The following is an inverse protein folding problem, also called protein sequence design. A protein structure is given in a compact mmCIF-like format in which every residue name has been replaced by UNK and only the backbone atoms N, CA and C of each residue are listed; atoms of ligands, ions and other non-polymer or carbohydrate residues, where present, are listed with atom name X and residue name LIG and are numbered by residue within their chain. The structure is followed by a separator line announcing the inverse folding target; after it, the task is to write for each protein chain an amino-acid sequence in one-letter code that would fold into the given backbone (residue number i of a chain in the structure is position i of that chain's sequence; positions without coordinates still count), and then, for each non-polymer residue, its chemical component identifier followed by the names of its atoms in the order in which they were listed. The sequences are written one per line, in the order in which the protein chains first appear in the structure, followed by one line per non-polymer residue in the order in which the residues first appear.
data_IF_669204224244
#
_entry.id   IF_669204224244
#
_cell.length_a   1.000
_cell.length_b   1.000
_cell.length_c   1.000
_cell.angle_alpha   90.00
_cell.angle_beta   90.00
_cell.angle_gamma   90.00
#
_symmetry.space_group_name_H-M   'P 1'
#
loop_
_entity.id
_entity.type
_entity.pdbx_description
1 polymer ?
#
# COMPACT_ATOMS: atom_id res chain seq x y z
N UNK A 1 -27.12 2.46 -25.59
CA UNK A 1 -27.62 3.19 -24.31
C UNK A 1 -26.37 2.60 -22.83
N UNK A 2 -25.18 2.58 -22.63
CA UNK A 2 -25.28 1.51 -21.73
C UNK A 2 -25.76 1.94 -20.37
N UNK A 3 -26.38 1.93 -19.79
CA UNK A 3 -27.01 2.27 -18.29
C UNK A 3 -26.33 3.06 -17.58
N UNK A 4 -25.93 4.16 -17.39
CA UNK A 4 -25.00 4.99 -16.14
C UNK A 4 -25.47 3.73 -14.83
N UNK A 5 -24.36 3.60 -14.41
CA UNK A 5 -24.07 2.82 -13.02
C UNK A 5 -25.48 3.59 -12.10
N UNK A 6 -26.37 3.01 -11.41
CA UNK A 6 -27.53 4.01 -11.30
C UNK A 6 -26.62 4.61 -9.50
N UNK A 7 -26.93 5.80 -9.46
CA UNK A 7 -26.44 6.61 -8.54
C UNK A 7 -24.83 6.97 -8.54
N UNK A 8 -24.57 6.90 -9.31
CA UNK A 8 -22.81 7.43 -9.67
C UNK A 8 -22.63 8.49 -10.67
N UNK A 9 -21.99 9.33 -10.12
CA UNK A 9 -21.65 10.43 -11.17
C UNK A 9 -19.83 10.89 -11.41
N UNK A 10 -19.81 10.94 -12.13
CA UNK A 10 -18.73 11.53 -12.78
C UNK A 10 -18.00 13.14 -12.95
N UNK A 11 -17.03 13.32 -12.63
CA UNK A 11 -16.52 14.43 -12.76
C UNK A 11 -14.97 14.49 -13.01
N UNK A 12 -14.31 15.65 -13.68
CA UNK A 12 -13.19 15.68 -14.00
C UNK A 12 -12.78 17.19 -13.27
N UNK A 13 -11.69 17.49 -13.27
CA UNK A 13 -10.90 18.52 -12.66
C UNK A 13 -11.62 20.07 -12.97
N UNK A 14 -12.04 20.04 -14.48
CA UNK A 14 -12.94 21.12 -14.53
C UNK A 14 -13.71 20.99 -14.32
N UNK A 15 -14.68 20.24 -13.51
CA UNK A 15 -16.24 20.48 -13.14
C UNK A 15 -16.21 20.92 -11.48
N UNK A 16 -17.07 21.89 -11.54
CA UNK A 16 -17.12 22.73 -9.78
C UNK A 16 -17.13 21.30 -8.74
N UNK A 17 -17.67 20.42 -9.21
CA UNK A 17 -17.97 19.39 -8.12
C UNK A 17 -16.69 18.43 -7.94
N UNK A 18 -15.59 18.46 -8.24
CA UNK A 18 -14.45 17.90 -7.96
C UNK A 18 -13.50 17.92 -6.92
N UNK A 19 -13.31 17.35 -6.07
CA UNK A 19 -13.18 17.57 -4.86
C UNK A 19 -11.87 16.72 -4.74
N UNK A 20 -10.83 18.12 -5.09
CA UNK A 20 -9.18 18.07 -5.21
C UNK A 20 -8.63 17.57 -3.60
N UNK A 21 -7.49 16.06 -4.31
CA UNK A 21 -7.02 15.55 -3.11
C UNK A 21 -6.26 15.93 -2.24
N UNK A 22 -6.73 15.73 -1.08
CA UNK A 22 -6.02 16.60 0.43
C UNK A 22 -6.85 17.74 0.47
N UNK A 23 -7.58 18.22 -0.03
CA UNK A 23 -8.64 19.64 0.64
C UNK A 23 -9.77 18.83 1.73
N UNK A 24 -9.46 19.78 2.20
CA UNK A 24 -10.53 19.90 3.36
C UNK A 24 -11.87 19.10 3.32
N UNK A 25 -12.57 19.11 2.24
CA UNK A 25 -13.66 18.11 2.01
C UNK A 25 -13.06 16.78 1.41
N UNK A 26 -12.50 16.50 0.92
CA UNK A 26 -11.61 15.14 0.29
C UNK A 26 -11.59 14.83 1.89
N UNK A 27 -11.31 15.48 2.83
CA UNK A 27 -10.85 14.77 4.47
C UNK A 27 -12.12 14.12 4.91
N UNK A 28 -12.72 14.84 4.61
CA UNK A 28 -13.86 14.55 4.94
C UNK A 28 -15.02 13.28 4.97
N UNK A 29 -14.38 12.69 3.42
CA UNK A 29 -14.91 11.57 2.57
C UNK A 29 -14.00 10.29 1.94
N UNK A 30 -14.75 9.09 2.49
CA UNK A 30 -13.96 7.89 1.92
C UNK A 30 -13.53 7.91 0.37
N UNK A 31 -11.92 8.10 0.31
CA UNK A 31 -11.93 7.36 -0.90
C UNK A 31 -10.84 6.06 -0.80
N UNK A 32 -10.47 5.56 -2.41
CA UNK A 32 -9.82 4.01 -1.86
C UNK A 32 -8.40 3.97 -1.68
N UNK A 33 -7.90 5.20 -1.81
CA UNK A 33 -6.31 5.05 -0.90
C UNK A 33 -6.56 4.65 0.07
N UNK A 34 -7.94 6.01 1.20
CA UNK A 34 -7.77 5.47 2.88
C UNK A 34 -8.67 4.10 2.85
N UNK A 35 -9.76 3.15 1.88
CA UNK A 35 -9.84 1.91 2.56
C UNK A 35 -8.89 1.14 2.78
N UNK A 36 -7.26 0.95 2.34
CA UNK A 36 -6.40 0.33 2.11
C UNK A 36 -5.43 0.63 3.69
N UNK A 37 -5.84 1.71 4.70
CA UNK A 37 -5.57 1.95 5.48
C UNK A 37 -6.87 1.44 6.77
N UNK A 38 -8.30 1.67 6.07
CA UNK A 38 -9.20 1.25 7.34
C UNK A 38 -9.41 -0.27 7.65
N UNK A 39 -8.97 -0.93 6.69
CA UNK A 39 -8.94 -2.18 6.72
C UNK A 39 -7.88 -3.26 7.52
N UNK A 40 -6.70 -1.90 7.66
CA UNK A 40 -5.44 -2.83 8.94
C UNK A 40 -5.90 -2.79 9.92
N UNK A 41 -5.66 -3.97 10.86
CA UNK A 41 -6.13 -4.18 12.18
C UNK A 41 -4.41 -4.06 13.02
N UNK A 42 -4.68 -4.00 14.24
CA UNK A 42 -3.11 -3.37 15.39
C UNK A 42 -1.86 -4.43 14.51
N UNK A 43 -2.28 -5.93 14.64
CA UNK A 43 -1.14 -6.58 14.11
C UNK A 43 -1.08 -7.59 12.63
N UNK A 44 -1.99 -6.84 11.58
CA UNK A 44 -2.08 -6.67 10.42
C UNK A 44 -2.40 -5.92 9.84
N UNK A 45 -1.46 -4.63 9.52
CA UNK A 45 -1.61 -2.98 8.97
C UNK A 45 -1.43 -3.17 7.47
N UNK A 46 -2.73 -3.27 6.73
CA UNK A 46 -2.87 -3.62 5.44
C UNK A 46 -2.12 -2.10 4.44
N UNK A 47 -2.45 -0.43 5.16
CA UNK A 47 -1.64 0.18 4.70
C UNK A 47 0.00 0.32 4.91
N UNK A 48 0.89 0.29 3.93
CA UNK A 48 2.16 0.59 4.14
C UNK A 48 2.21 2.32 4.54
N UNK A 49 1.23 3.54 4.12
CA UNK A 49 1.35 4.57 4.47
C UNK A 49 0.63 5.23 5.27
N UNK A 50 -0.28 4.60 5.88
CA UNK A 50 -1.59 5.37 6.81
C UNK A 50 -1.95 4.19 7.41
N UNK A 51 -2.25 4.57 9.10
CA UNK A 51 -3.30 3.40 9.59
C UNK A 51 -4.59 4.24 10.20
N UNK A 52 -5.50 3.44 10.69
CA UNK A 52 -6.94 3.65 10.59
C UNK A 52 -6.66 4.91 11.57
N UNK A 53 -5.79 4.76 12.99
CA UNK A 53 -5.49 5.35 14.35
C UNK A 53 -5.41 6.96 13.59
N UNK A 54 -4.19 6.77 12.45
CA UNK A 54 -3.34 8.32 11.94
C UNK A 54 -4.56 9.43 11.42
N UNK A 55 -5.39 8.06 10.41
CA UNK A 55 -6.77 8.65 9.68
C UNK A 55 -7.19 9.22 10.33
N UNK A 56 -8.02 8.52 11.50
CA UNK A 56 -9.12 8.96 12.09
C UNK A 56 -9.06 10.48 12.90
N UNK A 57 -7.39 10.48 13.19
CA UNK A 57 -7.12 12.12 13.98
C UNK A 57 -6.86 13.02 12.97
N UNK A 58 -6.48 12.67 11.57
CA UNK A 58 -6.47 13.94 10.62
C UNK A 58 -8.20 13.94 10.08
N UNK A 59 -9.58 12.56 9.79
CA UNK A 59 -10.69 13.38 9.60
C UNK A 59 -11.46 14.02 10.61
N UNK A 60 -11.15 14.36 11.53
CA UNK A 60 -11.46 14.42 12.71
C UNK A 60 -10.87 15.63 13.18
N UNK A 61 -10.04 16.16 12.94
CA UNK A 61 -9.21 17.74 12.60
C UNK A 61 -8.30 17.49 14.03
N UNK A 62 -7.85 16.39 14.45
CA UNK A 62 -7.11 16.72 16.17
C UNK A 62 -5.34 16.59 15.55
N UNK A 63 -4.99 16.39 14.06
CA UNK A 63 -3.63 16.56 13.89
C UNK A 63 -3.74 17.05 12.66
N UNK A 64 -3.02 18.25 12.58
CA UNK A 64 -2.89 19.22 11.51
C UNK A 64 -2.63 18.25 9.94
N UNK A 65 -3.25 18.73 8.75
CA UNK A 65 -2.84 17.68 7.67
C UNK A 65 -1.30 18.11 7.57
N UNK A 66 -0.73 17.41 6.41
CA UNK A 66 0.42 16.95 6.16
C UNK A 66 0.83 18.06 4.89
N UNK A 67 1.66 18.57 4.74
CA UNK A 67 1.98 19.32 3.53
C UNK A 67 2.03 18.33 2.44
N UNK A 68 1.52 18.52 1.56
CA UNK A 68 2.03 17.47 -0.06
C UNK A 68 3.09 16.85 -0.24
N UNK A 69 3.86 15.90 -0.22
CA UNK A 69 4.55 15.51 -0.17
C UNK A 69 4.94 15.18 -1.72
N UNK A 70 6.31 15.10 -1.86
CA UNK A 70 6.97 15.67 -3.26
C UNK A 70 6.97 14.52 -3.90
N UNK A 71 6.45 13.05 -3.30
CA UNK A 71 6.30 12.10 -4.22
C UNK A 71 5.10 12.27 -4.46
N UNK A 72 4.09 12.67 -4.13
CA UNK A 72 2.41 13.12 -5.22
C UNK A 72 2.88 13.70 -6.21
N UNK A 73 3.65 14.96 -5.88
CA UNK A 73 4.32 15.87 -7.46
C UNK A 73 4.71 15.05 -8.64
N UNK A 74 5.48 14.25 -7.81
CA UNK A 74 6.21 13.34 -8.91
C UNK A 74 5.38 12.21 -9.42
N UNK A 75 4.60 11.80 -8.89
CA UNK A 75 3.75 10.31 -9.66
C UNK A 75 3.35 10.68 -10.14
N UNK A 76 2.01 12.21 -10.69
CA UNK A 76 1.58 13.04 -11.54
C UNK A 76 2.11 13.48 -12.82
N UNK A 77 3.62 13.83 -12.68
CA UNK A 77 4.23 13.93 -13.70
C UNK A 77 4.38 13.16 -14.60
N UNK A 78 4.56 11.80 -13.97
CA UNK A 78 4.97 10.39 -14.74
C UNK A 78 4.19 9.84 -15.75
N UNK A 79 2.81 10.44 -14.38
CA UNK A 79 1.32 9.84 -15.27
C UNK A 79 1.41 10.03 -16.64
N UNK A 80 1.79 11.04 -17.43
CA UNK A 80 2.13 10.89 -19.16
C UNK A 80 2.85 9.62 -19.72
N UNK A 81 3.98 9.65 -19.31
CA UNK A 81 4.15 7.99 -19.69
C UNK A 81 3.99 6.85 -19.19
N UNK A 82 3.21 6.91 -18.17
CA UNK A 82 2.61 5.78 -18.03
C UNK A 82 1.34 5.19 -18.54
N UNK A 83 0.31 6.51 -19.05
CA UNK A 83 -0.39 6.25 -19.69
C UNK A 83 -0.21 5.80 -21.50
N UNK A 84 1.47 6.41 -22.21
CA UNK A 84 1.90 5.95 -22.73
C UNK A 84 1.83 4.18 -22.86
N UNK A 85 2.98 4.11 -22.12
CA UNK A 85 2.96 2.52 -21.90
C UNK A 85 2.05 1.65 -21.55
N UNK A 86 1.04 2.09 -20.88
CA UNK A 86 -0.32 1.33 -20.60
C UNK A 86 -1.24 1.39 -22.00
N UNK A 87 -1.22 2.43 -23.24
CA UNK A 87 -1.88 2.37 -24.21
C UNK A 87 -0.76 0.92 -24.98
N UNK A 88 0.39 1.30 -25.18
CA UNK A 88 1.29 0.19 -25.68
C UNK A 88 0.43 -1.35 -25.72
N UNK A 89 0.77 -1.93 -24.25
CA UNK A 89 0.31 -3.14 -23.85
C UNK A 89 -1.11 -3.33 -24.07
N UNK A 90 -1.78 -2.19 -24.13
CA UNK A 90 -3.84 -2.14 -23.88
C UNK A 90 -3.79 -1.46 -25.73
N UNK A 91 -3.79 -2.10 -26.96
CA UNK A 91 -4.12 -0.79 -27.21
C UNK A 91 -5.36 -0.74 -27.92
N UNK A 92 -6.20 -1.28 -27.75
CA UNK A 92 -7.96 -1.88 -27.80
C UNK A 92 -8.60 -0.65 -26.97
N UNK A 93 -7.63 0.22 -26.05
CA UNK A 93 -8.32 0.72 -24.48
C UNK A 93 -8.03 2.29 -25.10
N UNK A 94 -8.69 2.90 -24.86
CA UNK A 94 -8.68 4.08 -24.67
C UNK A 94 -8.76 5.11 -23.11
N UNK A 95 -7.93 5.98 -22.60
CA UNK A 95 -8.07 6.15 -21.50
C UNK A 95 -8.22 7.63 -21.45
N UNK A 96 -8.84 7.90 -20.50
CA UNK A 96 -9.25 9.63 -20.22
C UNK A 96 -7.87 10.20 -20.31
N UNK A 97 -8.19 11.80 -20.87
CA UNK A 97 -6.95 12.67 -20.46
C UNK A 97 -6.58 12.86 -19.65
N UNK A 98 -7.02 12.54 -18.07
CA UNK A 98 -6.63 12.58 -16.97
C UNK A 98 -7.95 12.05 -15.91
N UNK A 99 -7.14 12.25 -14.66
CA UNK A 99 -7.76 11.77 -13.58
C UNK A 99 -9.64 12.41 -13.79
N UNK A 100 -10.60 11.15 -13.15
CA UNK A 100 -11.84 11.03 -13.16
C UNK A 100 -12.25 10.39 -11.92
N UNK A 101 -13.00 11.24 -11.42
CA UNK A 101 -14.22 11.33 -9.97
C UNK A 101 -15.06 10.67 -10.27
N UNK A 102 -15.30 9.09 -9.58
CA UNK A 102 -16.70 8.52 -9.25
C UNK A 102 -17.35 8.73 -7.88
N UNK A 103 -18.52 9.83 -8.04
CA UNK A 103 -19.47 10.29 -6.60
C UNK A 103 -20.14 9.35 -6.43
N UNK A 104 -20.69 8.67 -5.20
CA UNK A 104 -21.35 7.98 -5.19
C UNK A 104 -22.24 8.17 -4.00
N UNK A 105 -23.37 7.96 -4.05
CA UNK A 105 -24.67 8.15 -3.12
C UNK A 105 -23.91 7.79 -1.75
N UNK A 106 -23.91 8.33 -0.79
CA UNK A 106 -23.70 8.10 0.41
C UNK A 106 -24.62 7.37 1.26
N UNK A 107 -25.68 6.98 0.92
CA UNK A 107 -26.90 6.08 1.32
C UNK A 107 -26.69 4.89 0.47
N UNK A 108 -26.10 4.83 -0.12
CA UNK A 108 -26.08 3.26 -0.60
C UNK A 108 -25.18 2.50 0.12
N UNK A 109 -24.19 3.27 0.89
CA UNK A 109 -23.22 2.81 1.41
C UNK A 109 -23.10 2.62 2.84
N UNK A 110 -23.45 3.81 3.44
CA UNK A 110 -24.12 4.52 4.79
C UNK A 110 -22.85 5.37 5.15
N UNK A 111 -21.85 5.89 4.09
CA UNK A 111 -20.73 6.47 4.19
C UNK A 111 -20.56 7.21 3.57
N UNK A 112 -20.14 8.48 3.02
CA UNK A 112 -19.72 9.30 1.94
C UNK A 112 -18.10 9.05 1.42
N UNK A 113 -18.71 8.25 0.12
CA UNK A 113 -17.23 8.57 -0.58
C UNK A 113 -17.46 8.58 -2.05
N UNK A 114 -15.78 9.00 -2.63
CA UNK A 114 -15.63 9.42 -3.45
C UNK A 114 -14.23 7.97 -4.44
N UNK A 115 -14.40 7.93 -5.74
CA UNK A 115 -13.39 7.30 -6.17
C UNK A 115 -12.51 8.08 -7.12
N UNK A 116 -11.19 8.62 -7.11
CA UNK A 116 -10.70 9.24 -7.71
C UNK A 116 -9.55 8.09 -8.76
N UNK A 117 -9.49 8.20 -9.91
CA UNK A 117 -9.27 7.30 -10.68
C UNK A 117 -8.49 7.74 -11.45
N UNK A 118 -6.91 7.41 -12.01
CA UNK A 118 -5.64 8.02 -12.31
C UNK A 118 -6.83 8.04 -14.05
N UNK A 119 -6.63 7.17 -14.27
CA UNK A 119 -7.26 6.87 -15.70
C UNK A 119 -8.89 6.08 -16.05
N UNK A 120 -9.59 6.30 -16.58
CA UNK A 120 -11.15 5.90 -17.11
C UNK A 120 -10.68 4.88 -18.48
N UNK A 121 -10.43 3.68 -18.48
CA UNK A 121 -10.56 2.62 -19.71
C UNK A 121 -11.88 2.62 -20.23
N UNK A 122 -11.67 2.88 -21.60
CA UNK A 122 -13.12 2.69 -22.16
C UNK A 122 -12.52 1.86 -23.83
N UNK A 123 -13.14 0.99 -23.94
CA UNK A 123 -13.61 0.29 -25.10
C UNK A 123 -15.29 -0.57 -25.48
N UNK A 124 -15.55 0.49 -26.26
CA UNK A 124 -16.52 0.10 -26.75
C UNK A 124 -17.84 0.91 -25.56
N UNK A 125 -18.35 -0.35 -25.07
CA UNK A 125 -19.58 -0.47 -23.65
C UNK A 125 -18.53 -0.60 -22.44
N UNK A 126 -17.31 -1.01 -22.83
CA UNK A 126 -16.85 -1.79 -21.87
C UNK A 126 -16.37 -0.56 -20.82
N UNK A 127 -15.94 -0.22 -19.40
CA UNK A 127 -15.57 0.56 -18.38
C UNK A 127 -14.64 0.06 -17.67
N UNK A 128 -13.13 0.26 -17.34
CA UNK A 128 -12.30 -0.25 -16.46
C UNK A 128 -11.41 0.89 -15.49
N UNK A 129 -11.24 0.44 -14.23
CA UNK A 129 -10.42 1.17 -13.54
C UNK A 129 -8.61 0.93 -13.95
N UNK A 130 -8.10 2.26 -14.18
CA UNK A 130 -6.91 2.02 -14.67
C UNK A 130 -6.17 2.87 -13.60
N UNK A 131 -5.15 2.53 -12.74
CA UNK A 131 -4.88 2.92 -11.80
C UNK A 131 -3.04 2.99 -11.94
N UNK A 132 -2.15 3.79 -11.82
CA UNK A 132 -1.06 4.09 -12.02
C UNK A 132 -0.17 4.24 -10.49
N UNK A 133 1.04 3.00 -10.70
CA UNK A 133 1.91 3.49 -9.60
C UNK A 133 3.59 3.56 -9.76
N UNK A 134 3.93 4.58 -9.32
CA UNK A 134 5.68 4.37 -9.46
C UNK A 134 6.50 3.97 -8.03
N UNK A 135 7.34 2.92 -8.91
CA UNK A 135 8.47 2.76 -7.77
C UNK A 135 9.20 3.46 -7.74
N UNK A 136 9.95 4.57 -6.75
CA UNK A 136 10.83 5.83 -7.20
C UNK A 136 11.99 5.23 -7.30
N UNK A 137 12.40 4.33 -6.45
CA UNK A 137 13.36 4.03 -6.05
C UNK A 137 13.28 2.74 -5.53
N UNK A 138 15.01 1.72 -5.34
CA UNK A 138 15.01 0.49 -5.25
C UNK A 138 13.96 0.05 -3.70
N UNK A 139 13.89 0.64 -2.58
CA UNK A 139 12.93 0.37 -1.79
C UNK A 139 11.70 0.36 -2.09
N UNK A 140 11.13 1.39 -2.88
CA UNK A 140 10.04 1.37 -3.57
C UNK A 140 9.76 -0.04 -4.35
N UNK A 141 10.74 0.01 -4.64
CA UNK A 141 10.76 -1.48 -5.97
C UNK A 141 10.95 -2.45 -5.25
N UNK A 142 10.90 -2.75 -3.98
CA UNK A 142 11.05 -4.43 -3.14
C UNK A 142 9.85 -4.57 -2.89
N UNK A 143 8.99 -3.98 -2.45
CA UNK A 143 7.95 -3.87 -2.43
C UNK A 143 6.82 -4.60 -3.43
N UNK A 144 6.86 -4.61 -4.69
CA UNK A 144 6.62 -5.72 -5.76
C UNK A 144 7.42 -6.83 -6.34
N UNK A 145 8.19 -6.97 -5.76
CA UNK A 145 9.16 -8.10 -5.39
C UNK A 145 10.04 -8.21 -6.68
N UNK A 146 10.75 -8.93 -7.20
CA UNK A 146 12.03 -9.22 -7.70
C UNK A 146 11.50 -8.60 -9.08
N UNK A 147 11.64 -6.84 -9.57
CA UNK A 147 11.82 -6.18 -10.83
C UNK A 147 10.48 -6.44 -11.18
N UNK A 148 9.10 -5.72 -9.84
CA UNK A 148 8.07 -6.29 -10.29
C UNK A 148 7.37 -7.34 -11.12
N UNK A 149 8.28 -8.39 -10.89
CA UNK A 149 7.81 -9.98 -10.50
C UNK A 149 6.75 -10.53 -9.87
N UNK A 150 6.56 -9.63 -8.42
CA UNK A 150 6.25 -10.30 -7.42
C UNK A 150 4.56 -10.30 -7.25
N UNK A 151 3.51 -10.14 -6.00
CA UNK A 151 2.33 -10.45 -6.27
C UNK A 151 2.26 -8.55 -6.20
N UNK A 152 0.55 -8.30 -6.30
CA UNK A 152 0.39 -6.72 -6.18
C UNK A 152 0.35 -6.66 -4.80
N UNK A 153 0.79 -5.65 -4.01
CA UNK A 153 0.39 -5.53 -2.88
C UNK A 153 -0.71 -5.05 -2.34
N UNK A 154 -1.00 -5.82 -0.85
CA UNK A 154 -2.33 -5.90 -0.61
C UNK A 154 -3.18 -4.24 -0.25
N UNK A 155 -2.53 -3.06 0.01
CA UNK A 155 -3.09 -1.87 -0.19
C UNK A 155 -3.32 -1.53 -1.43
N UNK A 156 -2.67 -1.49 -2.29
CA UNK A 156 -3.21 -1.32 -3.81
C UNK A 156 -3.78 -2.19 -4.33
N UNK A 157 -4.13 -3.86 -3.67
CA UNK A 157 -5.24 -4.83 -4.09
C UNK A 157 -6.39 -4.11 -3.24
N UNK A 158 -6.38 -3.61 -2.13
CA UNK A 158 -7.77 -3.07 -1.64
C UNK A 158 -7.73 -1.63 -2.41
N UNK A 159 -6.98 -0.68 -3.07
CA UNK A 159 -7.37 0.43 -3.57
C UNK A 159 -7.94 -0.04 -4.51
N UNK A 160 -7.84 -0.82 -5.89
CA UNK A 160 -8.29 -1.38 -7.03
C UNK A 160 -9.69 -1.91 -6.87
N UNK A 161 -9.87 -2.81 -5.68
CA UNK A 161 -11.31 -3.49 -5.61
C UNK A 161 -12.26 -2.19 -5.14
N UNK A 162 -11.49 -1.19 -4.17
CA UNK A 162 -12.35 0.15 -3.62
C UNK A 162 -13.22 0.89 -5.00
N UNK A 163 -11.73 1.48 -5.92
CA UNK A 163 -12.32 1.70 -7.50
C UNK A 163 -13.30 0.77 -8.22
N UNK A 164 -13.43 -0.09 -8.21
CA UNK A 164 -14.45 -1.08 -9.06
C UNK A 164 -15.52 -0.60 -7.95
N UNK A 165 -15.64 -1.41 -7.01
CA UNK A 165 -16.83 -0.73 -6.24
C UNK A 165 -17.57 0.24 -5.92
N UNK A 166 -16.65 1.12 -6.07
CA UNK A 166 -17.40 3.14 -6.12
C UNK A 166 -18.21 3.28 -7.71
N UNK A 167 -17.02 2.92 -8.42
CA UNK A 167 -17.44 3.44 -10.17
C UNK A 167 -18.88 1.71 -10.30
N UNK A 168 -18.99 1.30 -9.53
CA UNK A 168 -19.73 -0.03 -9.69
C UNK A 168 -19.24 -1.10 -11.43
N UNK A 169 -18.22 -0.87 -11.74
CA UNK A 169 -17.03 -1.71 -13.41
C UNK A 169 -17.02 -2.78 -12.72
N UNK A 170 -17.46 -3.47 -12.25
CA UNK A 170 -17.39 -4.90 -11.63
C UNK A 170 -17.54 -5.97 -12.33
N UNK A 171 -17.80 -5.43 -14.09
CA UNK A 171 -17.84 -6.98 -15.22
C UNK A 171 -16.50 -7.14 -15.42
N UNK A 172 -15.83 -6.20 -15.63
CA UNK A 172 -14.19 -6.63 -16.41
C UNK A 172 -13.26 -6.48 -15.19
N UNK A 173 -11.72 -7.52 -14.70
CA UNK A 173 -10.83 -6.94 -14.25
C UNK A 173 -10.48 -5.07 -14.47
N UNK A 174 -10.08 -4.94 -12.78
CA UNK A 174 -9.55 -3.69 -12.80
C UNK A 174 -7.87 -3.97 -13.11
N UNK A 175 -6.88 -2.87 -13.71
CA UNK A 175 -5.88 -2.85 -14.11
C UNK A 175 -5.16 -1.66 -13.17
N UNK A 176 -3.79 -1.94 -12.63
CA UNK A 176 -3.02 -1.47 -12.38
C UNK A 176 -1.35 -1.36 -12.57
N UNK A 177 -1.01 -0.21 -13.44
CA UNK A 177 0.25 -0.25 -14.28
C UNK A 177 1.35 0.04 -12.84
N UNK A 178 2.04 -0.94 -12.44
CA UNK A 178 3.42 -0.47 -11.95
C UNK A 178 5.00 0.11 -12.34
N UNK A 179 4.94 1.48 -12.77
CA UNK A 179 6.59 1.64 -13.51
C UNK A 179 7.18 1.39 -12.60
N UNK A 180 8.56 0.99 -12.21
CA UNK A 180 9.59 0.87 -11.85
C UNK A 180 10.59 1.97 -12.36
N UNK A 181 11.92 1.89 -11.14
CA UNK A 181 12.77 3.10 -10.92
C UNK A 181 13.35 3.03 -12.68
N UNK A 182 13.83 1.89 -13.42
CA UNK A 182 14.41 2.03 -14.57
C UNK A 182 13.67 2.03 -15.79
N UNK A 183 12.30 2.30 -15.92
CA UNK A 183 11.45 2.75 -16.70
C UNK A 183 10.74 0.64 -16.88
N UNK A 184 11.23 -0.13 -16.33
CA UNK A 184 10.35 -0.94 -16.48
C UNK A 184 9.16 -1.06 -16.09
N UNK A 185 8.01 -1.63 -16.95
CA UNK A 185 6.47 -1.58 -16.33
C UNK A 185 5.80 -3.09 -16.35
N UNK A 186 4.71 -3.15 -15.25
CA UNK A 186 4.01 -4.27 -15.33
C UNK A 186 2.40 -3.48 -15.40
N UNK A 187 1.35 -4.30 -15.83
CA UNK A 187 0.65 -4.41 -15.45
C UNK A 187 0.01 -5.44 -14.61
N UNK A 188 -1.11 -5.43 -13.56
CA UNK A 188 -1.30 -6.07 -12.57
C UNK A 188 -3.06 -6.17 -12.52
N UNK A 189 -3.31 -7.19 -12.87
CA UNK A 189 -5.19 -7.42 -13.59
C UNK A 189 -5.36 -7.63 -12.23
N UNK A 190 -6.49 -7.12 -11.65
CA UNK A 190 -7.25 -7.53 -10.32
C UNK A 190 -8.59 -7.58 -10.38
N UNK A 191 -9.42 -9.10 -10.57
CA UNK A 191 -10.54 -9.71 -10.36
C UNK A 191 -11.65 -8.85 -9.43
N UNK A 192 -13.10 -8.66 -9.51
CA UNK A 192 -13.75 -7.80 -8.43
C UNK A 192 -14.57 -9.16 -8.00
N UNK A 193 -13.55 -9.47 -6.54
CA UNK A 193 -14.00 -10.00 -5.26
C UNK A 193 -15.32 -9.27 -4.61
N UNK A 194 -16.36 -10.01 -4.72
CA UNK A 194 -17.63 -9.65 -4.18
C UNK A 194 -17.46 -9.88 -2.59
N UNK A 195 -16.90 -10.54 -1.74
CA UNK A 195 -16.68 -11.01 -0.70
C UNK A 195 -15.58 -10.18 -0.20
N UNK A 196 -14.72 -9.91 -0.77
CA UNK A 196 -13.65 -8.75 -0.28
C UNK A 196 -14.56 -7.28 -0.02
N UNK A 197 -15.10 -7.17 -1.13
CA UNK A 197 -16.05 -5.36 -1.51
C UNK A 197 -16.80 -5.51 -0.47
N UNK A 198 -17.46 -6.44 -0.06
CA UNK A 198 -18.18 -6.47 1.05
C UNK A 198 -17.76 -6.37 2.70
N UNK A 199 -16.87 -6.69 2.64
CA UNK A 199 -15.86 -6.55 4.04
C UNK A 199 -15.32 -4.98 3.95
N UNK A 200 -15.14 -4.50 2.69
CA UNK A 200 -14.70 -3.10 2.83
C UNK A 200 -15.79 -1.88 2.99
N UNK A 201 -17.00 -1.93 2.36
CA UNK A 201 -17.97 -1.78 2.89
C UNK A 201 -18.81 -1.77 4.42
N UNK A 202 -18.32 -2.77 5.06
CA UNK A 202 -18.49 -3.24 6.74
C UNK A 202 -16.97 -2.29 7.27
N UNK A 203 -16.48 -2.18 6.89
CA UNK A 203 -15.08 -1.32 7.73
C UNK A 203 -15.00 -0.02 7.50
N UNK A 204 -15.48 0.41 6.47
CA UNK A 204 -15.47 1.57 6.27
C UNK A 204 -16.96 2.42 6.69
N UNK A 205 -18.00 1.47 6.92
CA UNK A 205 -19.23 1.90 7.79
C UNK A 205 -18.57 2.00 9.32
N UNK A 206 -17.91 1.27 9.85
CA UNK A 206 -17.85 1.45 11.61
C UNK A 206 -16.68 2.32 11.47
N UNK A 207 -15.46 2.40 10.55
CA UNK A 207 -14.92 3.45 11.19
C UNK A 207 -15.14 4.73 10.65
N UNK A 208 -16.58 4.84 9.80
CA UNK A 208 -17.25 6.28 9.30
C UNK A 208 -18.03 7.20 10.90
N UNK A 209 -18.58 5.52 10.74
CA UNK A 209 -19.25 6.06 12.50
C UNK A 209 -18.43 6.67 13.90
N UNK A 210 -17.29 5.55 13.84
CA UNK A 210 -16.41 6.24 14.85
C UNK A 210 -15.86 7.39 14.90
N UNK A 211 -15.62 8.33 13.90
CA UNK A 211 -15.55 9.29 13.60
C UNK A 211 -16.75 10.35 14.44
N UNK A 212 -17.50 10.23 14.48
CA UNK A 212 -18.12 10.78 16.03
C UNK A 212 -18.52 10.34 17.06
N UNK A 213 -17.39 9.19 17.31
CA UNK A 213 -16.78 9.11 18.95
C UNK A 213 -15.66 9.90 19.27
N UNK A 214 -15.84 9.83 20.20
CA UNK A 214 -14.54 10.27 20.85
C UNK A 214 -13.26 8.86 21.49
N UNK A 215 -13.56 7.52 20.23
CA UNK A 215 -12.70 6.58 20.95
C UNK A 215 -12.00 6.54 19.67
N UNK A 216 -10.85 6.99 19.26
CA UNK A 216 -10.13 6.37 18.16
C UNK A 216 -9.96 4.43 18.08
N UNK A 217 -9.51 4.49 16.59
CA UNK A 217 -8.98 2.96 16.57
C UNK A 217 -7.92 2.66 17.18
N UNK A 218 -7.80 1.23 17.55
CA UNK A 218 -6.79 0.54 17.99
C UNK A 218 -5.17 1.44 18.03
N UNK A 219 -4.08 1.20 18.37
CA UNK A 219 -2.88 1.36 17.89
C UNK A 219 -2.40 0.42 17.40
N UNK A 220 -1.62 0.27 16.11
CA UNK A 220 -1.17 -0.43 15.47
C UNK A 220 0.65 -0.28 15.70
N UNK A 221 1.75 -1.30 14.75
CA UNK A 221 2.64 -1.06 14.96
C UNK A 221 3.44 -0.16 13.57
N UNK A 222 2.54 0.50 13.33
CA UNK A 222 2.63 1.03 11.61
C UNK A 222 3.54 2.49 12.65
N UNK A 223 4.71 3.01 11.02
CA UNK A 223 5.27 4.16 11.65
C UNK A 223 4.50 5.05 11.37
N UNK A 224 2.99 5.25 10.84
CA UNK A 224 1.89 6.18 11.17
C UNK A 224 1.21 6.60 12.08
N UNK A 225 1.17 5.12 12.97
CA UNK A 225 0.12 5.70 14.43
C UNK A 225 1.69 6.33 15.17
N UNK A 226 3.15 5.69 14.48
CA UNK A 226 3.94 6.15 15.49
C UNK A 226 4.19 7.92 15.81
N UNK A 227 4.27 8.27 14.39
CA UNK A 227 4.42 10.00 14.18
C UNK A 227 2.97 10.46 14.41
N UNK A 228 1.74 9.92 14.40
CA UNK A 228 0.64 10.40 14.89
C UNK A 228 0.39 10.63 16.66
N UNK A 229 1.06 9.79 16.94
CA UNK A 229 1.41 9.94 18.53
C UNK A 229 2.65 11.27 18.71
N UNK A 230 3.81 11.30 18.10
CA UNK A 230 4.54 12.26 18.61
C UNK A 230 3.46 13.67 17.90
N UNK A 231 2.94 13.80 16.88
CA UNK A 231 2.23 15.16 16.69
C UNK A 231 1.20 15.46 17.62
N UNK A 232 0.35 14.43 18.62
CA UNK A 232 -0.55 14.45 19.40
C UNK A 232 -0.06 15.40 20.38
N UNK A 233 1.43 14.80 20.86
CA UNK A 233 2.48 15.19 22.12
C UNK A 233 3.79 15.79 21.45
N UNK A 234 3.65 17.15 21.02
CA UNK A 234 4.30 18.05 20.42
C UNK A 234 5.77 18.03 21.70
N UNK A 235 5.18 18.46 22.60
CA UNK A 235 5.84 19.06 23.76
C UNK A 235 6.50 18.09 24.59
N UNK A 236 7.81 18.66 25.50
CA UNK A 236 7.92 17.13 26.74
C UNK A 236 8.28 18.01 27.68
N UNK A 237 7.23 17.36 29.05
CA UNK A 237 7.26 18.15 30.76
C UNK A 237 8.60 17.46 31.07
N UNK A 238 9.84 18.04 30.85
CA UNK A 238 11.37 17.67 31.59
C UNK A 238 11.26 17.32 32.82
N UNK A 239 11.44 16.40 33.53
CA UNK A 239 11.59 15.39 34.68
C UNK A 239 9.80 15.37 35.31
N UNK A 240 8.96 15.28 34.51
CA UNK A 240 7.97 14.33 34.58
C UNK A 240 7.64 12.99 34.45
N UNK A 241 7.20 11.74 35.41
CA UNK A 241 7.19 10.84 35.39
C UNK A 241 5.93 9.86 34.95
N UNK A 242 5.82 9.59 33.34
CA UNK A 242 4.26 8.63 33.35
C UNK A 242 4.35 7.33 34.39
N UNK A 243 3.48 7.23 34.76
CA UNK A 243 3.45 5.93 35.69
C UNK A 243 2.87 5.08 34.77
N UNK A 244 3.40 3.63 34.22
CA UNK A 244 3.24 3.23 33.18
C UNK A 244 2.53 1.56 34.37
N UNK A 245 1.31 1.16 33.93
CA UNK A 245 0.57 -0.19 34.11
C UNK A 245 1.80 -1.49 34.43
N UNK A 246 1.62 -1.92 35.51
CA UNK A 246 2.76 -3.23 35.65
C UNK A 246 2.93 -4.26 34.09
N UNK A 247 1.50 -4.55 33.84
CA UNK A 247 1.47 -5.59 32.62
C UNK A 247 2.16 -5.02 31.60
N UNK A 248 1.68 -3.57 31.12
CA UNK A 248 2.20 -2.76 30.14
C UNK A 248 3.89 -3.04 30.03
N UNK A 249 4.11 -2.55 31.15
CA UNK A 249 5.77 -2.01 31.48
C UNK A 249 6.62 -4.05 31.10
N UNK A 250 5.82 -4.86 31.95
CA UNK A 250 6.34 -6.18 31.36
C UNK A 250 6.19 -6.15 29.90
N UNK A 251 5.65 -6.46 29.28
CA UNK A 251 5.18 -7.01 27.93
C UNK A 251 5.98 -6.21 27.10
N UNK A 252 6.24 -4.76 27.47
CA UNK A 252 7.49 -4.02 26.66
C UNK A 252 8.58 -4.29 26.99
N UNK A 253 8.80 -4.44 27.86
CA UNK A 253 10.28 -5.37 28.23
C UNK A 253 10.68 -6.56 27.87
N UNK A 254 9.22 -7.51 27.54
CA UNK A 254 9.70 -8.71 26.97
C UNK A 254 9.86 -8.76 25.42
N UNK A 255 8.59 -7.78 25.12
CA UNK A 255 8.80 -8.00 23.44
C UNK A 255 10.67 -6.92 22.76
N UNK A 256 11.11 -6.19 24.24
CA UNK A 256 12.66 -6.16 23.54
C UNK A 256 13.37 -7.01 23.87
N UNK A 257 13.33 -8.05 24.54
CA UNK A 257 14.17 -8.75 25.24
C UNK A 257 14.15 -10.39 23.90
N UNK A 258 12.78 -9.95 23.55
CA UNK A 258 12.38 -10.70 22.04
C UNK A 258 13.25 -10.20 20.71
N UNK A 259 13.25 -9.18 20.62
CA UNK A 259 13.55 -8.44 19.36
C UNK A 259 15.10 -8.33 19.46
N UNK A 260 15.92 -8.70 20.66
CA UNK A 260 17.67 -8.86 20.95
C UNK A 260 18.08 -10.43 20.41
N UNK A 261 16.95 -11.00 20.84
CA UNK A 261 16.92 -12.64 20.77
C UNK A 261 17.12 -12.53 19.37
N UNK A 262 16.04 -12.40 18.83
CA UNK A 262 15.54 -12.51 17.15
C UNK A 262 16.94 -12.19 16.54
N UNK A 263 17.71 -10.60 16.72
CA UNK A 263 18.65 -10.04 15.78
C UNK A 263 20.05 -11.33 15.98
N UNK A 264 20.02 -11.36 17.46
CA UNK A 264 20.97 -12.54 17.80
C UNK A 264 21.15 -13.86 17.15
N UNK A 265 20.25 -14.47 16.76
CA UNK A 265 19.81 -15.38 16.47
C UNK A 265 19.52 -15.21 14.70
N UNK A 266 19.41 -14.31 14.05
CA UNK A 266 19.63 -13.57 12.67
C UNK A 266 21.15 -13.23 12.27
N UNK A 267 21.42 -12.89 12.60
CA UNK A 267 23.16 -12.93 12.96
C UNK A 267 24.18 -14.01 13.29
N UNK A 268 23.55 -15.16 14.02
CA UNK A 268 24.06 -16.20 13.77
C UNK A 268 24.13 -17.19 12.47
N UNK A 269 22.71 -17.17 11.72
CA UNK A 269 22.33 -18.17 10.79
C UNK A 269 23.14 -16.90 9.58
N UNK A 270 23.38 -15.70 9.61
CA UNK A 270 24.19 -14.85 8.47
C UNK A 270 25.32 -15.17 8.81
N UNK A 271 25.84 -15.64 9.71
CA UNK A 271 27.41 -16.11 9.29
C UNK A 271 26.99 -17.43 9.15
N UNK A 272 26.55 -18.62 9.44
CA UNK A 272 26.32 -20.10 8.72
C UNK A 272 26.02 -20.00 7.13
N UNK A 273 25.52 -19.39 6.61
CA UNK A 273 25.12 -18.94 5.11
C UNK A 273 26.77 -18.75 5.05
N UNK A 274 27.25 -17.42 5.10
CA UNK A 274 28.29 -16.75 4.87
C UNK A 274 29.43 -17.79 4.54
N UNK A 275 29.32 -18.77 5.93
CA UNK A 275 30.78 -19.56 5.61
C UNK A 275 30.25 -20.83 4.53
N UNK A 276 29.03 -20.81 4.66
CA UNK A 276 28.80 -21.78 3.39
C UNK A 276 29.10 -21.66 2.03
N UNK A 277 28.74 -20.04 2.19
CA UNK A 277 28.83 -19.15 0.49
C UNK A 277 30.33 -19.08 0.48
N UNK A 278 31.38 -19.26 1.40
CA UNK A 278 32.60 -19.10 0.92
C UNK A 278 33.17 -18.11 0.03
N UNK A 279 33.78 -18.27 -1.43
CA UNK A 279 33.87 -17.04 -2.24
C UNK A 279 33.15 -16.89 -3.42
N UNK A 280 31.27 -17.81 -3.39
CA UNK A 280 30.70 -17.72 -4.02
C UNK A 280 29.75 -16.33 -3.57
N UNK A 281 29.02 -15.85 -4.98
CA UNK A 281 28.33 -14.41 -5.05
C UNK A 281 26.77 -14.66 -4.30
N UNK A 282 26.27 -15.77 -4.62
CA UNK A 282 25.20 -16.16 -4.69
C UNK A 282 24.81 -17.14 -3.34
N UNK A 283 23.69 -17.43 -2.58
CA UNK A 283 23.58 -18.70 -1.87
C UNK A 283 22.09 -18.63 -2.45
N UNK A 284 22.40 -20.07 -2.94
CA UNK A 284 20.51 -20.44 -3.71
C UNK A 284 20.55 -21.78 -3.09
N UNK A 285 18.93 -22.58 -2.95
CA UNK A 285 18.15 -23.86 -2.55
C UNK A 285 17.93 -24.24 -3.78
N UNK A 286 18.19 -25.19 -4.21
CA UNK A 286 17.81 -26.21 -5.64
C UNK A 286 16.48 -26.74 -5.07
N UNK A 287 15.62 -26.63 -5.97
CA UNK A 287 14.38 -27.15 -6.34
C UNK A 287 13.64 -28.14 -6.63
N UNK A 288 14.73 -28.68 -7.26
CA UNK A 288 14.87 -30.45 -8.31
C UNK A 288 14.48 -30.27 -9.72
N UNK A 289 15.29 -31.22 -10.43
CA UNK A 289 15.15 -31.25 -11.95
C UNK A 289 14.44 -30.85 -12.38
N UNK A 290 15.20 -29.38 -13.20
CA UNK A 290 14.63 -28.78 -14.32
C UNK A 290 13.57 -27.17 -13.88
N UNK A 291 13.72 -26.77 -12.25
CA UNK A 291 13.58 -25.66 -11.82
C UNK A 291 14.76 -24.87 -11.47
N UNK A 292 14.66 -23.69 -11.12
CA UNK A 292 15.05 -22.46 -11.18
C UNK A 292 15.54 -22.50 -9.69
N UNK A 293 16.50 -22.39 -8.98
CA UNK A 293 17.50 -22.36 -8.01
C UNK A 293 16.76 -20.92 -7.70
N UNK A 294 16.06 -21.43 -5.92
CA UNK A 294 15.76 -20.36 -5.45
C UNK A 294 17.21 -19.11 -4.87
N UNK A 295 17.39 -18.12 -4.92
CA UNK A 295 18.15 -17.14 -4.35
C UNK A 295 17.46 -16.84 -2.95
N UNK A 296 18.31 -16.78 -1.87
CA UNK A 296 18.45 -16.55 -0.71
C UNK A 296 19.24 -15.28 -0.26
N UNK A 297 20.29 -15.48 -0.41
CA UNK A 297 21.20 -14.16 -0.59
C UNK A 297 22.32 -13.79 -1.72
N UNK A 298 22.98 -12.58 -1.17
CA UNK A 298 24.08 -12.46 -1.77
C UNK A 298 25.02 -11.63 -1.36
N UNK A 299 26.54 -11.60 -2.14
CA UNK A 299 27.27 -10.94 -1.58
C UNK A 299 27.85 -9.83 -2.69
N UNK A 300 27.80 -8.74 -2.51
CA UNK A 300 28.03 -7.81 -3.30
C UNK A 300 29.30 -6.91 -2.81
N UNK A 301 29.97 -6.57 -4.20
CA UNK A 301 31.32 -5.48 -3.40
C UNK A 301 30.58 -3.86 -3.27
N UNK A 302 31.10 -3.29 -2.66
CA UNK A 302 30.40 -1.70 -2.67
C UNK A 302 31.46 -0.87 -2.43
N UNK A 303 32.27 -1.10 -3.54
CA UNK A 303 33.29 0.01 -4.73
C UNK A 303 34.74 -0.47 -4.81
N UNK A 304 36.00 0.04 -5.32
CA UNK A 304 36.84 -0.45 -5.49
C UNK A 304 37.60 -0.64 -4.17
N UNK A 305 38.01 -2.16 -2.88
CA UNK A 305 39.07 -1.67 -2.13
C UNK A 305 38.19 -2.17 -0.77
N UNK A 306 36.62 -2.20 -0.91
CA UNK A 306 35.84 -2.79 0.24
C UNK A 306 35.30 -4.53 -0.26
N UNK A 307 35.60 -4.47 1.32
CA UNK A 307 35.23 -5.98 1.52
C UNK A 307 33.79 -6.90 0.87
N UNK A 308 33.19 -7.19 0.39
CA UNK A 308 32.30 -7.78 0.31
C UNK A 308 30.68 -8.10 1.27
N UNK A 309 30.02 -7.03 1.20
CA UNK A 309 29.28 -7.16 2.47
C UNK A 309 27.88 -8.44 1.72
N UNK A 310 27.40 -9.20 2.98
CA UNK A 310 26.32 -10.29 2.95
C UNK A 310 25.26 -9.19 2.76
N UNK A 311 23.64 -9.63 1.76
CA UNK A 311 22.20 -9.33 2.03
C UNK A 311 21.51 -10.90 1.25
N UNK A 312 20.91 -10.77 1.96
CA UNK A 312 19.79 -11.55 2.14
C UNK A 312 18.66 -11.06 1.64
N UNK A 313 18.19 -11.90 0.88
CA UNK A 313 17.00 -11.88 0.00
C UNK A 313 15.41 -12.05 0.54
N UNK A 314 15.17 -10.21 0.77
CA UNK A 314 13.92 -10.25 1.84
C UNK A 314 12.56 -10.61 1.53
N UNK A 315 11.99 -10.89 0.04
CA UNK A 315 10.74 -11.70 -0.75
C UNK A 315 10.95 -12.92 -0.41
N UNK A 316 12.12 -13.68 -0.01
CA UNK A 316 11.58 -15.25 0.14
C UNK A 316 11.54 -15.68 1.89
N UNK A 317 10.27 -16.06 1.94
CA UNK A 317 10.65 -16.78 3.10
C UNK A 317 10.37 -18.13 3.42
N UNK A 318 10.59 -18.91 4.55
CA UNK A 318 10.22 -20.20 4.72
C UNK A 318 8.96 -20.79 3.88
N UNK A 319 7.83 -20.28 3.61
CA UNK A 319 6.97 -20.89 2.91
C UNK A 319 7.35 -20.81 1.17
N UNK A 320 8.32 -20.46 1.40
CA UNK A 320 8.99 -20.20 -0.41
C UNK A 320 9.88 -21.19 -0.57
N UNK A 321 10.24 -21.88 0.43
CA UNK A 321 11.31 -23.13 0.62
C UNK A 321 11.06 -24.49 0.30
N UNK A 322 11.50 -25.58 -0.13
CA UNK A 322 11.29 -26.59 -0.45
C UNK A 322 11.26 -27.50 1.10
N UNK A 323 10.18 -28.03 1.14
CA UNK A 323 10.15 -28.66 3.08
C UNK A 323 11.16 -29.92 2.91
N UNK A 324 11.66 -29.25 3.72
CA UNK A 324 13.33 -30.37 4.10
C UNK A 324 12.68 -32.03 4.10
N UNK A 325 13.29 -32.93 3.67
CA UNK A 325 12.83 -34.48 3.31
C UNK A 325 12.57 -35.57 4.66
#
# INVERSE_FOLDING_TARGET
MTRRTDGVRFYTPRDPEFIKPGSPEWLKVITPSKVAAILGEPDDPVSRYESPFRLWHRMTGRVEPEEPKDAFRMGHRVEPLADGLYRDDRPGWLLSPGEVQAHVDPEKFGFPAIATLDRRGVCGSSRRVVEFKLARNLTDLDVWGDDLKGELPDDYHAQVIALMLFTGWTRIPGELLAVGPYLQHRIYTVDYDRNFAAWIIQKCRRFYESLSSDTPPALDNTTATYECLRALHPEIDRGVNAIVPADEAREFAAARKRLDAAAETFAYHKNVILQRMEQAQYAVVDQGEGAEPIRIAERRSQGTNKKPAFYPVKSVGPADLPIPA
#
